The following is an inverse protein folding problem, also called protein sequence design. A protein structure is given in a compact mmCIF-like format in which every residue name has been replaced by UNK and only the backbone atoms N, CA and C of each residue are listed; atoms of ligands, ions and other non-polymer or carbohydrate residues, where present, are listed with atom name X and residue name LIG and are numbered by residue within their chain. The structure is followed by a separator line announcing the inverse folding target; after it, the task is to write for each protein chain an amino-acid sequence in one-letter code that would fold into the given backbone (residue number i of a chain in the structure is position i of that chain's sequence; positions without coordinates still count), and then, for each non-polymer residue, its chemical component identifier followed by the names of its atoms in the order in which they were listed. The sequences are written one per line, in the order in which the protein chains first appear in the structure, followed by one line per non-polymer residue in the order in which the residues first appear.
data_IF_790589862200
#
_entry.id   IF_790589862200
#
_cell.length_a   1.000
_cell.length_b   1.000
_cell.length_c   1.000
_cell.angle_alpha   90.00
_cell.angle_beta   90.00
_cell.angle_gamma   90.00
#
_symmetry.space_group_name_H-M   'P 1'
#
loop_
_entity.id
_entity.type
_entity.pdbx_description
1 polymer ?
#
# COMPACT_ATOMS: atom_id res chain seq x y z
N UNK A 1 -27.15 27.60 6.82
CA UNK A 1 -27.52 27.17 5.37
C UNK A 1 -26.11 26.71 4.86
N UNK A 2 -26.06 25.46 4.43
CA UNK A 2 -25.68 24.55 3.40
C UNK A 2 -25.74 24.69 1.73
N UNK A 3 -24.73 25.46 0.93
CA UNK A 3 -25.21 25.65 -0.11
C UNK A 3 -25.12 24.44 -0.99
N UNK A 4 -25.70 23.97 -1.50
CA UNK A 4 -26.00 22.50 -2.37
C UNK A 4 -24.79 23.11 -3.67
N UNK A 5 -23.54 22.48 -3.21
CA UNK A 5 -22.05 22.59 -4.77
C UNK A 5 -22.82 21.37 -5.63
N UNK A 6 -23.31 21.83 -6.96
CA UNK A 6 -24.04 21.14 -7.38
C UNK A 6 -22.69 21.23 -8.39
N UNK A 7 -21.91 20.25 -8.49
CA UNK A 7 -20.69 19.65 -9.31
C UNK A 7 -20.50 20.53 -10.17
N UNK A 8 -19.64 21.73 -10.08
CA UNK A 8 -19.00 22.61 -11.44
C UNK A 8 -18.81 21.47 -12.42
N UNK A 9 -19.19 21.75 -14.11
CA UNK A 9 -18.39 21.20 -14.69
C UNK A 9 -16.93 21.22 -15.18
N UNK A 10 -16.73 22.38 -14.61
CA UNK A 10 -15.14 23.10 -15.16
C UNK A 10 -13.99 22.55 -14.22
N UNK A 11 -14.82 22.08 -12.32
CA UNK A 11 -14.33 21.22 -11.71
C UNK A 11 -13.95 20.04 -11.86
N UNK A 12 -14.83 19.54 -12.66
CA UNK A 12 -14.45 17.86 -12.94
C UNK A 12 -13.26 17.95 -13.90
N UNK A 13 -11.97 17.38 -13.32
CA UNK A 13 -10.90 17.28 -14.15
C UNK A 13 -10.96 15.97 -14.87
N UNK A 14 -11.24 15.77 -15.52
CA UNK A 14 -11.70 14.66 -16.51
C UNK A 14 -9.89 13.61 -16.28
N UNK A 15 -10.37 12.28 -15.26
CA UNK A 15 -9.26 11.57 -15.23
C UNK A 15 -9.14 11.11 -16.70
N UNK A 16 -7.96 11.76 -16.72
CA UNK A 16 -7.04 10.79 -18.30
C UNK A 16 -7.52 9.72 -18.04
N UNK A 17 -7.97 8.71 -18.74
CA UNK A 17 -7.72 6.89 -19.06
C UNK A 17 -6.34 6.62 -18.68
N UNK A 18 -5.44 6.82 -17.35
CA UNK A 18 -4.55 6.22 -17.02
C UNK A 18 -5.06 4.88 -17.44
N UNK A 19 -4.72 4.50 -18.46
CA UNK A 19 -4.95 3.00 -18.95
C UNK A 19 -4.45 2.02 -17.83
N UNK A 20 -5.32 1.94 -16.68
CA UNK A 20 -4.90 1.06 -15.86
C UNK A 20 -4.36 -0.26 -16.36
N UNK A 21 -3.31 -1.14 -16.97
CA UNK A 21 -2.82 -2.03 -17.49
C UNK A 21 -3.36 -2.83 -16.81
N UNK A 22 -4.35 -3.95 -17.68
CA UNK A 22 -5.09 -4.53 -16.85
C UNK A 22 -4.22 -6.43 -15.87
N UNK A 23 -3.22 -6.12 -16.75
CA UNK A 23 -1.58 -6.74 -15.89
C UNK A 23 -0.95 -6.28 -15.01
N UNK A 24 -1.72 -5.34 -14.51
CA UNK A 24 -0.64 -4.90 -12.85
C UNK A 24 -0.09 -6.07 -12.15
N UNK A 25 1.20 -6.78 -12.31
CA UNK A 25 1.55 -7.82 -11.75
C UNK A 25 2.64 -6.97 -10.72
N UNK A 26 2.95 -7.33 -9.52
CA UNK A 26 3.96 -7.22 -9.00
C UNK A 26 4.82 -8.36 -8.99
N UNK A 27 6.47 -8.06 -9.23
CA UNK A 27 7.38 -9.03 -9.04
C UNK A 27 7.07 -9.31 -7.41
N UNK A 28 6.83 -10.42 -7.25
CA UNK A 28 7.03 -11.20 -5.66
C UNK A 28 9.08 -11.03 -5.42
N UNK A 29 8.73 -10.80 -4.52
CA UNK A 29 10.38 -10.43 -3.82
C UNK A 29 10.14 -10.77 -2.94
N UNK A 30 11.27 -12.69 -3.15
CA UNK A 30 11.44 -13.62 -1.90
C UNK A 30 12.30 -12.52 -0.44
N UNK A 31 11.46 -12.35 0.32
CA UNK A 31 12.33 -12.19 1.66
C UNK A 31 12.86 -13.06 2.77
N UNK A 32 13.68 -12.64 3.06
CA UNK A 32 14.49 -14.01 3.85
C UNK A 32 14.44 -13.56 5.27
N UNK A 33 13.56 -14.68 5.92
CA UNK A 33 13.17 -14.94 7.64
C UNK A 33 14.30 -15.15 8.08
N UNK A 34 14.66 -14.13 9.03
CA UNK A 34 15.58 -14.16 9.34
C UNK A 34 15.31 -14.64 11.37
N UNK A 35 14.02 -15.29 11.56
CA UNK A 35 13.14 -15.15 12.89
C UNK A 35 12.03 -15.17 12.50
N UNK A 36 11.56 -15.92 13.87
CA UNK A 36 10.16 -16.02 14.03
C UNK A 36 9.73 -16.19 15.29
N UNK A 37 9.19 -15.28 16.13
CA UNK A 37 8.86 -15.77 17.71
C UNK A 37 7.28 -15.77 17.57
N UNK A 38 6.34 -16.01 18.78
CA UNK A 38 5.02 -16.26 18.76
C UNK A 38 5.05 -15.55 20.42
N UNK A 39 4.17 -14.16 20.21
CA UNK A 39 3.73 -13.20 21.18
C UNK A 39 2.56 -14.01 21.67
N UNK A 40 2.34 -14.25 23.19
CA UNK A 40 1.17 -14.27 23.62
C UNK A 40 0.41 -13.17 24.37
N UNK A 41 -0.27 -12.58 23.88
CA UNK A 41 -1.20 -11.63 24.44
C UNK A 41 -2.31 -11.92 25.43
N UNK A 42 -3.58 -11.45 26.25
CA UNK A 42 -3.85 -11.71 27.37
C UNK A 42 -5.02 -12.55 26.54
N UNK A 43 -5.87 -12.32 25.68
CA UNK A 43 -6.92 -13.09 24.94
C UNK A 43 -6.29 -13.68 23.86
N UNK A 44 -5.03 -13.90 22.86
CA UNK A 44 -4.78 -14.36 21.57
C UNK A 44 -3.07 -14.91 21.49
N UNK A 45 -2.77 -15.27 20.73
CA UNK A 45 -1.26 -15.75 20.01
C UNK A 45 -1.24 -14.85 19.03
N UNK A 46 0.18 -14.15 18.54
CA UNK A 46 0.76 -13.60 17.41
C UNK A 46 1.75 -14.08 16.84
N UNK A 47 2.09 -14.73 15.77
CA UNK A 47 3.16 -14.42 15.07
C UNK A 47 3.98 -14.00 14.61
N UNK A 48 5.16 -13.23 15.45
CA UNK A 48 6.23 -12.07 14.69
C UNK A 48 7.15 -12.61 13.36
N UNK A 49 7.42 -12.71 12.51
CA UNK A 49 8.74 -12.46 11.81
C UNK A 49 9.39 -11.56 11.61
N UNK A 50 10.83 -11.48 11.59
CA UNK A 50 11.84 -10.63 11.59
C UNK A 50 12.74 -10.87 10.06
N UNK A 51 12.23 -10.20 9.12
CA UNK A 51 12.46 -10.19 7.56
C UNK A 51 13.99 -9.23 7.36
N UNK A 52 14.45 -9.90 6.55
CA UNK A 52 15.67 -9.21 5.79
C UNK A 52 15.37 -8.51 4.68
N UNK A 53 14.78 -7.30 4.81
CA UNK A 53 14.56 -6.44 3.65
C UNK A 53 15.84 -6.13 3.10
N UNK A 54 15.64 -6.13 1.45
CA UNK A 54 16.69 -6.04 0.42
C UNK A 54 16.33 -4.83 -0.28
N UNK A 55 15.44 -3.89 -0.14
CA UNK A 55 14.85 -2.71 -0.79
C UNK A 55 15.23 -0.85 -0.11
N UNK A 56 16.69 -1.13 0.35
CA UNK A 56 17.07 0.60 0.82
C UNK A 56 17.18 1.44 0.19
N UNK A 57 16.83 0.89 -1.36
CA UNK A 57 17.54 2.30 -1.72
C UNK A 57 16.73 2.57 -2.84
N UNK A 58 15.19 2.98 -2.41
CA UNK A 58 14.30 3.90 -2.98
C UNK A 58 14.72 4.72 -2.71
N UNK A 59 14.58 5.61 -3.44
CA UNK A 59 15.30 6.70 -3.16
C UNK A 59 13.88 7.48 -3.53
N UNK A 60 13.70 8.28 -1.69
CA UNK A 60 12.48 9.11 -1.16
C UNK A 60 12.13 9.97 -2.48
N UNK A 61 10.54 9.57 -3.01
CA UNK A 61 10.18 10.61 -3.56
C UNK A 61 10.35 11.75 -3.24
N UNK A 62 10.72 13.08 -3.86
CA UNK A 62 10.63 14.46 -3.88
C UNK A 62 9.26 15.18 -3.96
#
# INVERSE_FOLDING_TARGET
MLKKCMGDPLLIIPTEDIGIKDSLSFEEISVQILDCQVCKLTTKEVALVKVLWRNQFVKEAT
#
